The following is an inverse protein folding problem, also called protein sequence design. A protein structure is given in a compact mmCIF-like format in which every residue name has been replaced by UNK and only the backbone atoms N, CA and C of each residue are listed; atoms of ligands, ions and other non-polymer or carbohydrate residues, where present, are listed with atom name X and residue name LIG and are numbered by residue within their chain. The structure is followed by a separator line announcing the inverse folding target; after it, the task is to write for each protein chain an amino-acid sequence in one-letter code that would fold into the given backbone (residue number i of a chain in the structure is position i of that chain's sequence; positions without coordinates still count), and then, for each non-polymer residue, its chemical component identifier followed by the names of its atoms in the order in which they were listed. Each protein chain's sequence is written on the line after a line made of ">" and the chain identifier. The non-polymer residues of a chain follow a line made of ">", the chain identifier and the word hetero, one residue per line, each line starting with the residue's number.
data_IF_877184835864
#
_entry.id   IF_877184835864
#
_cell.length_a   1.000
_cell.length_b   1.000
_cell.length_c   1.000
_cell.angle_alpha   90.00
_cell.angle_beta   90.00
_cell.angle_gamma   90.00
#
_symmetry.space_group_name_H-M   'P 1'
#
loop_
_entity.id
_entity.type
_entity.pdbx_description
1 polymer ?
#
# COMPACT_ATOMS: atom_id res chain seq x y z
N UNK A 1 -1.45 41.19 4.26
CA UNK A 1 -1.60 40.01 3.70
C UNK A 1 -1.96 39.36 2.72
N UNK A 2 -1.85 39.39 1.73
CA UNK A 2 -1.63 38.76 0.50
C UNK A 2 -2.43 37.76 0.70
N UNK A 3 -3.68 37.18 0.25
CA UNK A 3 -4.23 35.85 0.02
C UNK A 3 -3.79 35.26 -0.73
N UNK A 4 -2.80 34.06 -0.23
CA UNK A 4 -2.19 32.66 -0.78
C UNK A 4 -2.86 32.79 -2.45
N UNK A 5 -2.90 32.54 -3.44
CA UNK A 5 -3.48 31.81 -4.49
C UNK A 5 -3.58 30.82 -4.12
N UNK A 6 -5.14 30.07 -4.57
CA UNK A 6 -6.02 28.96 -4.29
C UNK A 6 -5.91 27.60 -5.60
N UNK A 7 -4.36 27.62 -5.51
CA UNK A 7 -3.60 26.11 -5.89
C UNK A 7 -4.42 25.16 -4.99
N UNK A 8 -5.26 24.97 -5.08
CA UNK A 8 -6.12 23.18 -4.89
C UNK A 8 -5.01 21.93 -5.21
N UNK A 9 -3.49 22.01 -5.02
CA UNK A 9 -3.27 20.29 -5.34
C UNK A 9 -4.48 19.09 -4.84
N UNK A 10 -4.76 18.49 -5.78
CA UNK A 10 -5.14 17.32 -5.82
C UNK A 10 -4.30 16.00 -5.80
N UNK A 11 -3.85 15.59 -4.66
CA UNK A 11 -2.95 14.44 -4.75
C UNK A 11 -3.60 13.35 -5.95
N UNK A 12 -5.07 12.76 -5.57
CA UNK A 12 -6.25 12.31 -6.24
C UNK A 12 -5.77 12.71 -7.96
N UNK A 13 -6.07 14.11 -8.02
CA UNK A 13 -5.86 13.62 -9.69
C UNK A 13 -4.48 13.53 -10.27
N UNK A 14 -3.48 13.79 -9.83
CA UNK A 14 -2.24 13.67 -10.27
C UNK A 14 -2.18 12.06 -10.43
N UNK A 15 -2.49 11.56 -9.03
CA UNK A 15 -2.66 9.83 -8.86
C UNK A 15 -3.87 9.31 -10.57
N UNK A 16 -4.65 9.72 -10.41
CA UNK A 16 -5.65 9.68 -11.53
C UNK A 16 -4.93 9.58 -13.28
N UNK A 17 -4.78 10.67 -13.05
CA UNK A 17 -3.60 10.80 -14.71
C UNK A 17 -2.94 9.70 -14.91
N UNK A 18 -2.03 9.80 -13.63
CA UNK A 18 -0.65 8.61 -13.93
C UNK A 18 -1.14 7.20 -13.87
N UNK A 19 -2.00 6.39 -13.40
CA UNK A 19 -2.95 5.25 -13.38
C UNK A 19 -3.46 5.38 -14.47
N UNK A 20 -4.53 5.97 -14.96
CA UNK A 20 -4.93 6.31 -16.79
C UNK A 20 -3.75 5.91 -17.43
N UNK A 21 -2.87 6.04 -17.79
CA UNK A 21 -1.72 6.06 -18.33
C UNK A 21 -1.14 4.60 -18.36
N UNK A 22 -1.01 3.75 -17.03
CA UNK A 22 -0.50 2.84 -17.04
C UNK A 22 -1.03 1.93 -18.23
N UNK A 23 -0.50 0.89 -18.53
CA UNK A 23 -1.12 -0.33 -19.16
C UNK A 23 -1.84 -1.46 -18.88
N UNK A 24 -1.43 -1.69 -17.63
CA UNK A 24 -2.82 -2.51 -16.66
C UNK A 24 -3.61 -1.48 -16.50
N UNK A 25 -4.23 -0.10 -16.55
CA UNK A 25 -5.11 0.24 -16.40
C UNK A 25 -5.62 0.25 -17.79
N UNK A 26 -4.79 0.06 -18.25
CA UNK A 26 -6.10 0.73 -19.90
C UNK A 26 -6.02 -0.87 -20.40
N UNK A 27 -5.53 -2.43 -19.88
CA UNK A 27 -6.13 -3.18 -20.24
C UNK A 27 -7.68 -4.04 -19.19
N UNK A 28 -7.40 -3.48 -17.86
CA UNK A 28 -8.21 -3.87 -16.85
C UNK A 28 -9.05 -2.46 -17.26
N UNK A 29 -9.35 -1.80 -17.97
CA UNK A 29 -10.62 -0.38 -17.62
C UNK A 29 -11.86 -0.94 -17.38
N UNK A 30 -12.46 -1.66 -17.88
CA UNK A 30 -13.59 -2.31 -17.67
C UNK A 30 -13.99 -2.81 -16.41
N UNK A 31 -15.63 -2.23 -15.96
CA UNK A 31 -15.85 -3.15 -14.85
C UNK A 31 -15.83 -4.81 -14.98
N UNK A 32 -16.35 -4.97 -16.11
CA UNK A 32 -16.63 -6.74 -16.50
C UNK A 32 -15.14 -7.38 -16.58
N UNK A 33 -13.88 -6.74 -16.88
CA UNK A 33 -12.49 -7.80 -17.41
C UNK A 33 -12.27 -7.65 -15.85
N UNK A 34 -12.73 -6.62 -15.12
CA UNK A 34 -11.66 -6.52 -13.24
C UNK A 34 -12.80 -8.26 -12.67
N UNK A 35 -13.94 -8.16 -13.31
CA UNK A 35 -15.37 -8.44 -12.26
C UNK A 35 -14.34 -10.07 -12.82
N UNK A 36 -14.31 -10.53 -14.55
CA UNK A 36 -13.67 -11.70 -15.16
C UNK A 36 -12.89 -12.29 -14.67
N UNK A 37 -11.62 -11.45 -14.52
CA UNK A 37 -10.53 -11.70 -13.52
C UNK A 37 -10.39 -12.43 -12.30
N UNK A 38 -11.67 -11.27 -11.49
CA UNK A 38 -11.56 -11.38 -9.65
C UNK A 38 -11.98 -13.21 -9.22
N UNK A 39 -13.22 -13.23 -10.57
CA UNK A 39 -14.00 -14.53 -10.71
C UNK A 39 -12.82 -15.87 -11.09
N UNK A 40 -12.05 -15.29 -11.90
CA UNK A 40 -10.76 -16.93 -12.38
C UNK A 40 -10.00 -17.07 -10.91
N UNK A 41 -9.55 -16.00 -10.74
CA UNK A 41 -8.85 -16.03 -9.83
C UNK A 41 -9.30 -16.57 -8.03
N UNK A 42 -10.78 -16.31 -7.87
CA UNK A 42 -11.30 -16.71 -6.88
C UNK A 42 -11.44 -18.09 -7.18
N UNK A 43 -12.03 -18.49 -7.97
CA UNK A 43 -12.11 -20.43 -8.44
C UNK A 43 -10.69 -21.15 -8.03
N UNK A 44 -9.14 -20.46 -8.25
CA UNK A 44 -8.08 -20.85 -7.41
C UNK A 44 -7.85 -20.78 -6.15
N UNK A 45 -8.34 -19.20 -5.52
CA UNK A 45 -8.23 -19.36 -3.95
C UNK A 45 -9.12 -20.61 -3.44
N UNK A 46 -10.66 -20.80 -3.87
CA UNK A 46 -11.33 -21.12 -3.02
C UNK A 46 -10.67 -23.07 -3.26
N UNK A 47 -10.03 -23.33 -4.15
CA UNK A 47 -8.83 -24.49 -3.97
C UNK A 47 -7.94 -24.67 -2.47
N UNK A 48 -7.94 -23.14 -1.48
CA UNK A 48 -7.27 -23.10 -0.28
C UNK A 48 -8.43 -22.46 0.27
N UNK A 49 -9.11 -23.20 1.26
CA UNK A 49 -9.73 -23.03 1.99
C UNK A 49 -9.25 -22.32 3.40
N UNK A 50 -7.96 -22.69 4.09
CA UNK A 50 -7.30 -22.54 4.92
C UNK A 50 -6.68 -21.12 4.88
N UNK A 51 -6.23 -20.67 3.30
CA UNK A 51 -5.79 -19.43 3.40
C UNK A 51 -7.34 -18.47 2.74
N UNK A 52 -8.18 -18.88 2.43
CA UNK A 52 -9.01 -17.96 2.37
C UNK A 52 -9.91 -17.73 3.85
N UNK A 53 -10.12 -18.57 4.53
CA UNK A 53 -10.10 -18.20 6.69
C UNK A 53 -9.25 -16.95 6.85
N UNK A 54 -8.04 -16.77 5.98
CA UNK A 54 -6.95 -16.00 6.88
C UNK A 54 -7.39 -14.48 6.36
N UNK A 55 -7.78 -14.59 4.71
CA UNK A 55 -8.55 -13.27 4.35
C UNK A 55 -9.92 -12.36 5.20
N UNK A 56 -9.46 -12.29 6.21
CA UNK A 56 -11.00 -11.90 7.35
C UNK A 56 -10.41 -11.30 8.68
N UNK A 57 -11.28 -10.66 8.71
CA UNK A 57 -10.81 -9.02 9.80
C UNK A 57 -10.32 -10.12 11.06
N UNK A 58 -11.49 -10.79 11.27
CA UNK A 58 -11.55 -11.17 12.86
C UNK A 58 -10.64 -12.48 12.77
N UNK A 59 -9.92 -12.99 11.85
CA UNK A 59 -8.63 -13.62 11.72
C UNK A 59 -7.72 -12.98 11.98
N UNK A 60 -7.58 -12.03 10.95
CA UNK A 60 -6.07 -11.17 11.40
C UNK A 60 -6.11 -10.59 12.73
N UNK A 61 -7.65 -9.89 13.12
CA UNK A 61 -7.52 -9.30 14.75
C UNK A 61 -7.03 -10.54 15.98
N UNK A 62 -7.46 -11.61 15.45
CA UNK A 62 -6.77 -12.65 16.92
C UNK A 62 -5.39 -12.89 16.83
N UNK A 63 -4.75 -12.62 15.89
CA UNK A 63 -3.22 -12.66 15.61
C UNK A 63 -2.38 -11.82 16.44
N UNK A 64 -2.96 -10.70 17.04
CA UNK A 64 -2.33 -10.22 18.30
C UNK A 64 -3.58 -9.10 18.62
N UNK A 65 -4.21 -9.41 19.50
CA UNK A 65 -5.62 -9.09 20.60
C UNK A 65 -5.52 -7.35 20.74
N UNK A 66 -3.91 -6.94 20.99
CA UNK A 66 -3.97 -5.50 20.77
C UNK A 66 -4.10 -4.66 20.16
N UNK A 67 -2.95 -5.21 19.43
CA UNK A 67 -2.79 -3.99 17.77
C UNK A 67 -4.56 -4.82 16.70
N UNK A 68 -5.08 -5.98 16.79
CA UNK A 68 -5.84 -6.25 16.20
C UNK A 68 -6.76 -6.08 15.80
N UNK A 69 -7.70 -4.83 16.94
CA UNK A 69 -8.39 -4.12 16.84
C UNK A 69 -8.51 -2.78 16.28
N UNK A 70 -7.38 -2.67 15.71
CA UNK A 70 -7.02 -1.89 15.05
C UNK A 70 -7.14 -1.77 12.94
N UNK A 71 -7.60 -3.03 13.03
CA UNK A 71 -7.60 -3.83 11.45
C UNK A 71 -9.44 -3.65 11.57
N UNK A 72 -9.22 -3.23 9.93
CA UNK A 72 -11.22 -2.52 9.90
C UNK A 72 -11.30 -3.47 9.20
N UNK A 73 -10.72 -3.50 8.09
CA UNK A 73 -10.91 -4.55 6.62
C UNK A 73 -9.90 -5.35 5.87
N UNK A 74 -10.02 -6.66 6.02
CA UNK A 74 -9.01 -7.80 5.34
C UNK A 74 -10.00 -8.06 3.87
N UNK A 75 -9.13 -8.27 2.43
CA UNK A 75 -9.89 -8.98 1.06
C UNK A 75 -8.84 -8.89 0.47
N UNK A 76 -9.05 -9.77 -0.37
CA UNK A 76 -7.86 -9.46 -1.94
C UNK A 76 -8.29 -9.35 -2.90
N UNK A 77 -7.56 -9.26 -4.06
CA UNK A 77 -7.97 -9.12 -5.21
C UNK A 77 -6.47 -9.45 -6.02
N UNK A 78 -6.66 -9.72 -7.38
CA UNK A 78 -5.95 -10.18 -8.72
C UNK A 78 -4.23 -9.15 -8.41
N UNK A 79 -3.64 -10.10 -8.59
CA UNK A 79 -2.05 -9.14 -8.17
C UNK A 79 -1.93 -8.20 -9.94
N UNK A 80 -2.43 -8.86 -10.87
CA UNK A 80 -2.13 -8.41 -12.35
C UNK A 80 -3.38 -7.07 -12.06
N UNK A 81 -4.06 -6.59 -11.63
CA UNK A 81 -4.81 -5.31 -11.44
C UNK A 81 -3.78 -4.66 -10.65
N UNK A 82 -2.55 -4.79 -10.11
CA UNK A 82 -2.36 -4.01 -8.86
C UNK A 82 -1.51 -3.46 -9.92
N UNK A 83 -1.30 -1.52 -10.35
CA UNK A 83 -0.60 -0.51 -10.97
C UNK A 83 1.48 -0.89 -10.07
N UNK A 84 2.24 -0.42 -10.71
CA UNK A 84 3.44 -0.35 -9.98
C UNK A 84 3.91 1.02 -11.14
N UNK A 85 4.39 1.93 -11.30
CA UNK A 85 4.96 3.18 -11.96
C UNK A 85 5.51 3.85 -11.34
N UNK A 86 7.01 4.39 -11.98
CA UNK A 86 8.13 4.98 -11.10
C UNK A 86 7.20 6.29 -10.92
N UNK A 87 6.24 6.90 -11.31
CA UNK A 87 5.72 8.47 -11.47
C UNK A 87 4.91 8.21 -10.23
N UNK A 88 4.27 7.47 -9.52
CA UNK A 88 3.92 7.09 -8.49
C UNK A 88 5.37 7.03 -7.13
N UNK A 89 5.90 6.45 -7.54
CA UNK A 89 7.51 6.44 -6.34
C UNK A 89 7.76 8.16 -6.71
N UNK A 90 7.92 8.00 -7.49
CA UNK A 90 8.91 9.80 -7.35
C UNK A 90 7.87 10.88 -7.14
N UNK A 91 6.41 10.76 -6.93
CA UNK A 91 5.49 11.25 -6.63
C UNK A 91 5.64 10.91 -4.73
N UNK A 92 6.07 9.73 -4.53
CA UNK A 92 6.06 9.47 -2.80
C UNK A 92 7.34 10.25 -2.14
N UNK A 93 8.39 10.27 -3.10
CA UNK A 93 9.93 10.91 -2.87
C UNK A 93 9.71 12.06 -2.71
N UNK A 94 9.50 13.10 -3.79
CA UNK A 94 9.14 14.57 -4.45
C UNK A 94 8.12 15.28 -4.19
N UNK A 95 6.55 14.30 -2.79
CA UNK A 95 5.57 15.04 -3.05
C UNK A 95 5.99 16.04 -2.42
N UNK A 96 5.19 17.13 -2.65
CA UNK A 96 5.52 18.62 -2.62
C UNK A 96 6.65 19.17 -2.88
N UNK A 97 6.75 19.37 -4.28
CA UNK A 97 7.58 20.81 -4.95
C UNK A 97 6.43 21.50 -6.10
N UNK A 98 6.74 22.44 -5.74
CA UNK A 98 5.71 22.95 -7.17
C UNK A 98 7.32 23.46 -7.96
N UNK A 99 7.17 22.78 -9.01
CA UNK A 99 8.56 23.45 -10.45
C UNK A 99 9.06 24.77 -9.85
N UNK A 100 10.02 24.72 -9.78
CA UNK A 100 10.89 26.38 -9.44
C UNK A 100 10.42 27.59 -9.96
N UNK A 101 9.84 27.66 -10.52
CA UNK A 101 9.22 28.92 -11.16
C UNK A 101 7.74 29.32 -10.59
N UNK A 102 7.51 28.25 -9.95
CA UNK A 102 6.13 28.48 -9.75
C UNK A 102 5.94 28.43 -8.15
N UNK A 103 7.26 27.74 -7.76
CA UNK A 103 7.65 27.82 -6.22
C UNK A 103 8.18 29.18 -6.01
N UNK A 104 8.79 29.75 -6.53
CA UNK A 104 9.16 31.29 -6.79
C UNK A 104 8.18 32.12 -6.95
N UNK A 105 7.33 32.64 -7.67
CA UNK A 105 6.32 32.59 -8.17
C UNK A 105 5.22 33.04 -7.33
N UNK A 106 5.08 32.07 -5.75
CA UNK A 106 3.76 31.55 -4.81
C UNK A 106 4.17 31.54 -3.89
N UNK A 107 5.83 31.72 -3.55
CA UNK A 107 6.64 31.63 -1.97
C UNK A 107 6.22 30.41 -1.33
N UNK A 108 5.77 29.22 -1.90
CA UNK A 108 5.03 28.30 -1.18
C UNK A 108 6.22 27.25 -1.89
N UNK A 109 7.30 26.92 -0.81
CA UNK A 109 8.35 25.80 -0.82
C UNK A 109 7.86 24.78 -0.01
N UNK A 110 7.34 23.68 -1.04
CA UNK A 110 6.67 22.68 -0.24
C UNK A 110 8.20 21.58 -0.14
N UNK A 111 8.22 20.66 0.71
CA UNK A 111 9.25 19.77 1.42
C UNK A 111 9.11 18.58 0.90
N UNK A 112 10.16 17.39 0.96
CA UNK A 112 9.25 15.77 0.47
C UNK A 112 9.02 15.50 1.63
N UNK A 113 7.99 14.57 1.43
CA UNK A 113 7.80 13.67 2.47
C UNK A 113 8.73 13.28 3.58
N UNK A 114 8.05 13.94 4.58
CA UNK A 114 8.68 13.86 6.40
C UNK A 114 9.33 12.23 6.32
N UNK A 115 9.22 11.21 5.75
CA UNK A 115 9.70 10.18 6.21
C UNK A 115 10.61 9.83 5.07
N UNK A 116 10.86 10.50 4.28
CA UNK A 116 12.08 9.89 3.21
C UNK A 116 12.89 10.44 3.37
N UNK A 117 14.19 9.68 3.17
CA UNK A 117 15.33 9.69 3.51
C UNK A 117 15.69 9.38 5.24
N UNK A 118 14.69 9.34 5.97
CA UNK A 118 14.49 9.23 7.19
C UNK A 118 14.16 7.55 7.35
N UNK A 119 13.25 6.46 6.63
CA UNK A 119 13.40 5.44 6.89
C UNK A 119 13.33 4.19 5.83
N UNK A 120 13.46 3.54 6.19
CA UNK A 120 14.42 2.29 5.18
C UNK A 120 12.82 1.47 4.34
N UNK A 121 11.79 1.81 4.34
CA UNK A 121 10.74 1.61 3.75
C UNK A 121 10.28 2.67 2.92
N UNK A 122 11.08 3.52 2.50
CA UNK A 122 10.58 4.76 1.93
C UNK A 122 11.40 4.81 0.45
N UNK A 123 10.91 5.36 -0.89
CA UNK A 123 11.34 5.08 -2.00
C UNK A 123 13.16 4.50 -2.40
N UNK A 124 13.93 5.34 -2.04
CA UNK A 124 15.36 5.34 -1.83
C UNK A 124 16.22 4.05 -1.30
N UNK A 125 15.33 3.10 -0.53
CA UNK A 125 15.27 1.78 -0.38
C UNK A 125 14.63 0.70 -0.03
N UNK A 126 13.49 1.81 -1.51
CA UNK A 126 13.03 0.30 -1.74
C UNK A 126 13.19 0.18 -3.17
N UNK A 127 12.70 -1.58 -3.88
CA UNK A 127 12.82 -1.58 -5.23
C UNK A 127 11.85 -1.04 -6.10
N UNK A 128 12.65 -0.75 -7.72
CA UNK A 128 11.86 -0.38 -8.85
C UNK A 128 10.75 -0.53 -8.97
N UNK A 129 9.93 0.27 -9.59
CA UNK A 129 8.63 -0.35 -10.18
C UNK A 129 8.72 -1.67 -10.66
N UNK A 130 9.88 -2.29 -11.80
CA UNK A 130 9.81 -3.47 -12.15
C UNK A 130 10.12 -4.72 -11.58
N UNK A 131 10.92 -4.11 -10.63
CA UNK A 131 11.06 -5.02 -9.62
C UNK A 131 10.28 -5.47 -8.98
N UNK A 132 9.51 -5.14 -8.30
CA UNK A 132 8.36 -4.95 -8.11
C UNK A 132 7.10 -5.46 -8.67
N UNK A 133 7.11 -5.29 -9.91
CA UNK A 133 5.79 -5.81 -10.65
C UNK A 133 6.81 -7.41 -10.95
N UNK A 134 7.70 -8.19 -11.01
CA UNK A 134 8.33 -9.08 -11.19
C UNK A 134 7.89 -9.76 -9.91
N UNK A 135 8.18 -9.39 -8.94
CA UNK A 135 7.61 -9.68 -7.47
C UNK A 135 5.95 -10.15 -7.67
N UNK A 136 4.78 -9.18 -8.03
CA UNK A 136 3.72 -9.26 -8.16
C UNK A 136 3.54 -10.22 -8.91
N UNK A 137 3.93 -10.42 -9.86
CA UNK A 137 3.35 -11.52 -11.16
C UNK A 137 3.72 -12.81 -10.48
N UNK A 138 4.45 -12.75 -9.52
CA UNK A 138 4.87 -14.11 -9.12
C UNK A 138 3.76 -14.87 -8.12
N UNK A 139 2.31 -14.23 -7.10
CA UNK A 139 1.74 -13.96 -6.97
C UNK A 139 0.35 -14.28 -7.61
N UNK A 140 -0.20 -14.99 -6.96
CA UNK A 140 -1.62 -15.91 -7.16
C UNK A 140 -2.96 -14.55 -6.59
N UNK A 141 -2.53 -14.17 -5.94
CA UNK A 141 -3.49 -12.97 -5.22
C UNK A 141 -2.80 -12.35 -4.44
N UNK A 142 -3.40 -11.22 -4.00
CA UNK A 142 -2.61 -9.75 -3.28
C UNK A 142 -3.47 -9.82 -2.17
N UNK A 143 -3.06 -9.36 -1.06
CA UNK A 143 -4.13 -9.50 0.37
C UNK A 143 -3.71 -8.23 0.98
N UNK A 144 -5.00 -7.72 0.67
CA UNK A 144 -5.19 -5.93 1.74
C UNK A 144 -5.81 -5.76 3.04
N UNK A 145 -4.83 -5.30 3.53
CA UNK A 145 -5.47 -5.27 5.14
C UNK A 145 -5.60 -3.29 4.76
N UNK A 146 -6.77 -3.29 5.63
CA UNK A 146 -7.29 -1.62 6.11
C UNK A 146 -7.26 -1.53 7.74
N UNK A 147 -6.81 -0.29 8.31
CA UNK A 147 -7.09 -0.01 9.47
C UNK A 147 -8.36 0.67 9.76
N UNK A 148 -8.91 1.00 10.78
CA UNK A 148 -10.16 1.60 11.47
C UNK A 148 -9.28 3.17 11.42
N UNK A 149 -8.39 3.65 11.67
CA UNK A 149 -7.78 4.62 11.76
C UNK A 149 -6.67 5.26 11.34
N UNK A 150 -6.59 6.23 10.74
CA UNK A 150 -5.22 7.00 10.12
C UNK A 150 -3.71 7.03 10.27
N UNK A 151 -3.83 7.25 11.68
CA UNK A 151 -2.66 7.48 12.30
C UNK A 151 -2.62 6.32 13.07
N UNK A 152 -0.96 6.18 13.06
CA UNK A 152 -0.42 5.34 14.48
C UNK A 152 -1.09 5.96 15.48
N UNK A 153 -2.02 4.95 16.47
CA UNK A 153 -2.54 5.26 17.59
C UNK A 153 -1.13 5.40 18.60
N UNK A 154 -1.30 6.46 19.43
CA UNK A 154 0.23 7.02 20.92
C UNK A 154 0.38 5.03 21.16
N UNK A 155 1.60 4.73 21.75
CA UNK A 155 1.50 3.79 22.56
C UNK A 155 1.79 2.32 21.86
N UNK A 156 1.82 2.54 20.30
CA UNK A 156 1.80 1.23 19.48
C UNK A 156 2.53 1.22 18.42
N UNK A 157 3.09 1.72 18.76
CA UNK A 157 4.21 2.30 16.83
C UNK A 157 4.37 0.88 15.98
N UNK A 158 4.30 0.80 15.06
CA UNK A 158 4.85 -0.23 14.02
C UNK A 158 3.34 -1.21 13.34
N UNK A 159 2.65 -0.80 14.73
CA UNK A 159 1.26 -1.85 14.66
C UNK A 159 0.67 -2.55 13.09
N UNK A 160 0.76 -1.98 12.04
CA UNK A 160 0.29 -2.75 10.66
C UNK A 160 1.90 -3.56 10.38
N UNK A 161 2.75 -2.91 10.99
CA UNK A 161 4.34 -4.06 10.49
C UNK A 161 4.24 -5.43 11.01
N UNK A 162 3.74 -4.77 12.52
CA UNK A 162 3.64 -6.48 12.72
C UNK A 162 2.67 -7.20 12.29
N UNK A 163 1.11 -6.72 12.60
CA UNK A 163 -0.06 -7.84 12.18
C UNK A 163 0.73 -7.93 10.73
N UNK A 164 0.93 -7.16 9.67
CA UNK A 164 1.13 -7.99 8.12
C UNK A 164 2.41 -9.26 8.31
N UNK A 165 3.45 -8.97 9.17
CA UNK A 165 4.41 -10.24 9.56
C UNK A 165 3.90 -11.27 10.42
N UNK A 166 2.70 -11.11 11.62
CA UNK A 166 2.39 -11.96 11.89
C UNK A 166 1.68 -12.87 10.93
N UNK A 167 0.86 -12.35 9.65
CA UNK A 167 -0.13 -12.54 8.70
C UNK A 167 0.67 -13.35 8.10
N UNK A 168 1.62 -12.80 7.45
CA UNK A 168 2.61 -13.39 6.47
C UNK A 168 3.43 -14.74 7.09
N UNK A 169 3.70 -15.31 8.20
CA UNK A 169 4.25 -16.12 8.82
C UNK A 169 2.74 -17.39 8.97
N UNK A 170 1.49 -16.65 9.49
CA UNK A 170 0.54 -18.12 9.14
C UNK A 170 0.13 -18.21 7.92
N UNK A 171 0.87 -17.34 7.13
CA UNK A 171 0.10 -18.05 5.08
C UNK A 171 1.50 -18.97 5.16
N UNK A 172 2.85 -18.22 5.17
CA UNK A 172 3.69 -19.06 5.26
C UNK A 172 3.53 -20.78 5.41
N UNK A 173 3.07 -20.71 6.98
CA UNK A 173 3.05 -22.20 7.35
C UNK A 173 1.99 -22.83 6.61
N UNK A 174 1.06 -22.59 6.08
CA UNK A 174 -0.03 -23.28 5.07
C UNK A 174 0.69 -23.44 3.63
N UNK A 175 0.97 -22.49 3.04
CA UNK A 175 1.46 -22.10 1.93
C UNK A 175 2.78 -22.74 1.50
N UNK A 176 3.59 -23.04 2.62
CA UNK A 176 5.03 -22.90 2.42
C UNK A 176 5.76 -22.18 2.53
N UNK A 177 6.96 -22.12 2.96
CA UNK A 177 8.13 -20.81 2.83
C UNK A 177 8.47 -20.13 1.69
N UNK A 178 8.44 -18.67 1.71
CA UNK A 178 8.51 -18.16 0.31
C UNK A 178 7.21 -17.98 -0.73
N UNK A 179 6.24 -18.61 -0.07
CA UNK A 179 4.30 -18.25 -0.71
C UNK A 179 4.33 -16.92 -0.61
N UNK A 180 4.92 -16.03 0.16
CA UNK A 180 5.05 -13.91 0.29
C UNK A 180 5.93 -13.56 -0.50
N UNK A 181 5.80 -13.63 -1.79
CA UNK A 181 6.40 -13.16 -2.26
C UNK A 181 7.17 -11.61 -2.55
N UNK A 182 6.02 -10.35 -1.77
CA UNK A 182 6.73 -9.60 -1.49
C UNK A 182 5.63 -8.97 0.12
N UNK A 183 5.83 -8.25 0.75
CA UNK A 183 5.13 -7.45 2.24
C UNK A 183 5.29 -6.19 1.96
N UNK A 184 3.94 -5.75 2.11
CA UNK A 184 4.08 -4.17 1.92
C UNK A 184 3.35 -3.59 3.38
N UNK A 185 3.86 -2.65 4.00
CA UNK A 185 3.19 -1.39 5.38
C UNK A 185 2.73 -0.57 4.69
N UNK A 186 1.94 0.36 5.50
CA UNK A 186 1.10 1.57 5.04
C UNK A 186 1.61 2.98 4.98
N UNK A 187 3.20 2.35 5.07
CA UNK A 187 4.34 3.93 5.34
C UNK A 187 5.67 2.90 5.60
N UNK A 188 6.68 3.96 5.75
CA UNK A 188 7.70 3.52 6.22
C UNK A 188 8.17 2.28 7.01
N UNK A 189 8.92 1.19 7.03
CA UNK A 189 9.21 0.09 7.87
C UNK A 189 9.50 0.85 9.27
N UNK A 190 9.30 0.27 10.37
CA UNK A 190 9.60 0.45 11.91
C UNK A 190 9.76 -0.12 12.76
N UNK A 191 10.66 -1.49 11.60
CA UNK A 191 11.18 -2.74 12.53
C UNK A 191 12.07 -2.34 12.94
N UNK A 192 12.99 -1.68 13.33
CA UNK A 192 14.22 -1.72 13.66
C UNK A 192 14.90 -0.01 14.60
N UNK A 193 13.82 0.36 14.91
CA UNK A 193 13.94 1.76 15.36
C UNK A 193 14.93 2.02 16.39
N UNK A 194 16.01 3.22 16.47
CA UNK A 194 16.12 3.53 14.87
C UNK A 194 17.03 2.98 13.84
N UNK A 195 16.31 3.13 12.62
CA UNK A 195 16.69 1.91 11.82
C UNK A 195 18.12 1.92 11.06
N UNK A 196 19.17 1.47 11.42
CA UNK A 196 20.62 1.35 11.01
C UNK A 196 21.64 1.15 9.71
N UNK A 197 20.16 0.90 8.97
CA UNK A 197 20.12 0.54 7.59
C UNK A 197 20.18 2.01 6.67
N UNK A 198 19.75 2.88 7.66
CA UNK A 198 20.06 4.19 6.81
C UNK A 198 21.27 5.08 6.84
N UNK A 199 22.07 4.73 7.92
CA UNK A 199 23.30 5.07 8.09
C UNK A 199 24.41 5.04 6.99
N UNK A 200 24.05 4.03 5.80
CA UNK A 200 25.06 2.93 5.39
C UNK A 200 24.92 1.56 5.78
N UNK A 201 24.40 1.15 7.08
CA UNK A 201 24.49 -0.10 7.80
C UNK A 201 23.60 -1.13 7.02
N UNK A 202 23.85 -2.37 7.14
CA UNK A 202 23.11 -3.59 6.54
C UNK A 202 21.47 -3.62 7.50
N UNK A 203 20.32 -3.70 6.84
CA UNK A 203 19.03 -4.13 6.89
C UNK A 203 19.42 -5.27 7.98
N UNK A 204 18.94 -4.98 9.81
CA UNK A 204 19.23 -6.34 10.03
C UNK A 204 17.92 -7.61 10.22
N UNK A 205 17.11 -7.26 9.31
CA UNK A 205 16.23 -8.07 9.22
C UNK A 205 15.62 -8.14 7.89
N UNK A 206 16.61 -8.38 6.64
CA UNK A 206 15.68 -8.28 5.56
C UNK A 206 14.78 -9.02 5.08
N UNK A 207 14.78 -10.45 5.62
CA UNK A 207 13.18 -11.41 4.94
C UNK A 207 11.81 -10.75 5.80
N UNK A 208 11.98 -9.40 6.88
CA UNK A 208 11.04 -9.22 7.39
C UNK A 208 10.73 -7.97 7.01
N UNK A 209 11.74 -7.10 5.97
CA UNK A 209 11.44 -5.85 5.47
C UNK A 209 10.13 -5.68 4.92
N UNK A 210 9.36 -4.18 5.33
CA UNK A 210 8.33 -4.59 4.08
C UNK A 210 8.09 -2.80 3.50
N UNK A 211 8.11 -2.74 2.40
CA UNK A 211 8.23 -1.98 1.87
C UNK A 211 6.71 -0.82 2.01
N UNK A 212 6.52 0.44 1.50
CA UNK A 212 5.53 1.21 1.58
C UNK A 212 5.22 1.05 0.62
N UNK A 213 3.67 0.73 0.48
CA UNK A 213 3.10 0.48 -0.99
C UNK A 213 3.67 2.11 -1.74
N UNK A 214 3.20 3.22 -1.74
CA UNK A 214 3.46 4.29 -2.95
C UNK A 214 4.96 4.07 -3.24
N UNK A 215 6.11 3.54 -2.06
CA UNK A 215 7.47 3.59 -2.02
C UNK A 215 7.98 2.75 -3.37
N UNK A 216 6.96 1.22 -3.59
CA UNK A 216 7.35 0.60 -4.86
C UNK A 216 6.40 0.90 -6.17
N UNK A 217 6.03 2.57 -5.93
CA UNK A 217 4.72 2.57 -7.11
C UNK A 217 3.61 2.21 -7.22
N UNK A 218 3.34 1.32 -5.93
CA UNK A 218 1.77 1.19 -6.45
C UNK A 218 0.70 2.23 -5.83
N UNK A 219 -0.35 2.86 -6.73
CA UNK A 219 -1.14 3.85 -6.11
C UNK A 219 -2.30 3.47 -5.54
N UNK A 220 -2.50 3.68 -4.41
CA UNK A 220 -3.03 3.14 -3.27
C UNK A 220 -4.08 3.29 -3.32
N UNK A 221 -4.98 4.73 -3.88
CA UNK A 221 -6.42 5.11 -4.02
C UNK A 221 -6.90 4.08 -5.18
N UNK A 222 -5.83 3.67 -5.96
CA UNK A 222 -6.62 2.75 -7.39
C UNK A 222 -6.47 1.43 -7.01
N UNK A 223 -5.95 1.53 -5.88
CA UNK A 223 -5.53 -0.47 -5.30
C UNK A 223 -7.21 -0.42 -4.17
N UNK A 224 -7.46 0.31 -3.75
CA UNK A 224 -8.51 0.88 -3.09
C UNK A 224 -10.02 0.58 -3.46
N UNK A 225 -9.79 1.66 -4.53
CA UNK A 225 -10.91 1.24 -5.90
C UNK A 225 -11.05 0.18 -6.33
N UNK A 226 -10.41 -0.66 -6.61
CA UNK A 226 -10.45 -2.07 -7.40
C UNK A 226 -10.95 -3.13 -5.83
N UNK A 227 -10.77 -2.72 -4.68
CA UNK A 227 -11.00 -3.72 -3.71
C UNK A 227 -12.60 -3.16 -3.20
N UNK A 228 -12.86 -1.53 -3.57
CA UNK A 228 -14.60 -1.47 -3.67
C UNK A 228 -15.29 -2.00 -4.53
N UNK A 229 -14.89 -2.33 -6.00
CA UNK A 229 -15.48 -2.47 -6.55
C UNK A 229 -15.64 -4.26 -6.83
N UNK A 230 -14.60 -5.10 -6.29
CA UNK A 230 -14.38 -6.06 -6.37
C UNK A 230 -15.26 -6.91 -5.50
N UNK A 231 -15.19 -6.14 -3.89
CA UNK A 231 -16.07 -6.22 -2.87
C UNK A 231 -17.34 -5.85 -2.88
N UNK A 232 -17.61 -4.65 -4.01
CA UNK A 232 -18.63 -4.33 -3.71
C UNK A 232 -19.36 -3.31 -2.44
N UNK A 233 -18.00 -3.08 -1.94
CA UNK A 233 -17.89 -2.53 -0.24
C UNK A 233 -17.24 -1.33 -0.95
N UNK A 234 -18.09 0.05 -0.68
CA UNK A 234 -17.49 1.49 -1.19
C UNK A 234 -16.62 1.72 0.09
N UNK A 235 -16.54 1.66 1.36
CA UNK A 235 -15.80 1.81 2.54
C UNK A 235 -14.15 1.06 1.95
N UNK A 236 -14.22 0.66 1.39
CA UNK A 236 -12.50 0.46 0.53
C UNK A 236 -11.74 1.49 0.43
N UNK A 237 -12.21 2.85 -0.44
CA UNK A 237 -12.02 3.97 -0.62
C UNK A 237 -11.84 4.83 0.00
N UNK A 238 -10.27 5.05 0.23
CA UNK A 238 -9.38 5.76 0.81
C UNK A 238 -9.57 7.43 0.05
N UNK A 239 -10.36 8.65 0.92
CA UNK A 239 -10.43 10.02 0.03
C UNK A 239 -9.23 10.77 0.80
N UNK A 240 -7.94 11.36 -0.51
CA UNK A 240 -7.12 12.32 -0.01
C UNK A 240 -7.39 13.42 1.09
N UNK A 241 -6.79 13.59 1.77
CA UNK A 241 -6.57 15.10 2.27
C UNK A 241 -6.07 16.02 1.22
N UNK A 242 -7.37 17.36 1.03
CA UNK A 242 -6.93 18.31 0.82
C UNK A 242 -5.85 19.24 1.27
N UNK A 243 -5.33 19.89 0.66
CA UNK A 243 -4.49 20.82 1.89
C UNK A 243 -3.59 20.36 2.31
N UNK A 244 -3.39 19.12 2.02
CA UNK A 244 -2.30 18.50 3.06
C UNK A 244 -0.97 19.27 3.09
N UNK A 245 -0.05 19.36 4.51
CA UNK A 245 0.73 20.34 5.07
C UNK A 245 0.14 21.67 4.97
N UNK A 246 -0.71 22.35 5.02
CA UNK A 246 -1.21 23.73 5.16
C UNK A 246 -2.23 23.67 6.39
N UNK A 247 -2.46 24.63 6.83
CA UNK A 247 -3.12 25.33 8.11
C UNK A 247 -4.41 24.63 7.58
N UNK A 248 -5.08 24.88 6.41
CA UNK A 248 -6.23 24.49 5.77
C UNK A 248 -6.50 23.17 5.63
N UNK A 249 -5.36 22.07 6.28
CA UNK A 249 -5.57 20.55 5.99
C UNK A 249 -6.99 19.99 6.72
N UNK A 250 -8.03 19.71 6.15
CA UNK A 250 -9.56 18.93 5.89
C UNK A 250 -8.78 17.57 6.42
N UNK A 251 -8.93 17.10 7.52
CA UNK A 251 -8.22 15.86 8.36
C UNK A 251 -9.79 14.66 8.25
N UNK A 252 -9.78 14.08 7.00
CA UNK A 252 -10.63 13.04 6.78
C UNK A 252 -10.56 11.59 7.41
N UNK A 253 -11.46 11.12 7.36
CA UNK A 253 -10.95 9.05 8.21
C UNK A 253 -10.34 9.10 7.00
N UNK A 254 -9.26 8.32 6.89
CA UNK A 254 -8.27 7.68 6.35
C UNK A 254 -8.34 6.54 7.17
N UNK A 255 -7.55 5.41 6.28
CA UNK A 255 -7.43 3.52 6.61
C UNK A 255 -6.11 3.60 5.91
N UNK A 256 -5.06 3.65 7.05
CA UNK A 256 -3.71 2.97 6.67
C UNK A 256 -3.82 1.53 5.73
N UNK A 257 -3.30 1.43 4.94
CA UNK A 257 -3.67 0.24 3.98
C UNK A 257 -2.27 -0.75 3.96
N UNK A 258 -2.34 -1.52 3.82
CA UNK A 258 -1.15 -2.66 3.54
C UNK A 258 -1.50 -3.52 3.00
N UNK A 259 -0.51 -4.92 2.53
CA UNK A 259 -1.10 -5.98 1.96
C UNK A 259 0.18 -7.09 2.03
N UNK A 260 0.28 -8.42 1.08
CA UNK A 260 1.00 -9.37 0.94
C UNK A 260 0.66 -10.09 -0.45
N UNK A 261 1.55 -10.11 -0.84
CA UNK A 261 1.47 -11.11 -2.04
C UNK A 261 1.95 -12.23 -2.47
N UNK A 262 0.60 -13.28 -2.31
CA UNK A 262 0.62 -14.59 -1.88
C UNK A 262 0.76 -15.39 -3.29
N UNK A 263 1.50 -15.97 -3.48
CA UNK A 263 1.87 -17.34 -4.33
C UNK A 263 1.11 -18.93 -3.58
N UNK A 264 -0.02 -18.66 -4.39
CA UNK A 264 -0.81 -20.38 -3.70
C UNK A 264 -0.33 -22.04 -4.29
N UNK A 265 0.41 -22.14 -3.64
CA UNK A 265 0.91 -23.62 -3.53
C UNK A 265 0.06 -24.89 -4.38
N UNK A 266 0.16 -25.49 -5.04
CA UNK A 266 -0.67 -26.35 -5.65
C UNK A 266 -0.43 -27.60 -4.56
N UNK A 267 -1.45 -27.75 -4.19
CA UNK A 267 -1.51 -28.95 -3.30
C UNK A 267 -1.15 -30.20 -3.73
N UNK A 268 0.20 -30.45 -3.61
CA UNK A 268 1.12 -31.73 -4.16
C UNK A 268 -0.42 -33.24 -3.98
N UNK A 269 -1.07 -33.67 -5.03
CA UNK A 269 -1.99 -34.64 -4.74
C UNK A 269 -1.56 -35.60 -3.96
#
# INVERSE_FOLDING_TARGET
>A
MSSQPAIAYNIQAIHDCIVRDTDIFRKFNSKSEKLSLYRKKKKLLDKHPEIKKMIDAKFVSSLEPKRGKLVGKVGWLPPELIITDQRIREMCRNLFTYSKPVAEKTGIAFGPCPGVEKMSGCPMFSPGPEEMRAKLDQADIFIAMQSIYFMEPPGIPGWHDFLIRKLKKEIEKIAGVGSVTAAFGAGPCQMCHPNPCLGGGKCRAPEEHLFSLESVGIPVSQLCRDMALLTGNKDWKVRFIKYYSTSRQSHKEWKLTSGLAVKLQQKKE
#
